data_IF_085721196650
#
_entry.id   IF_085721196650
#
_cell.length_a   1.000
_cell.length_b   1.000
_cell.length_c   1.000
_cell.angle_alpha   90.00
_cell.angle_beta   90.00
_cell.angle_gamma   90.00
#
_symmetry.space_group_name_H-M   'P 1'
#
loop_
_entity.id
_entity.type
_entity.pdbx_description
1 polymer ?
#
# COMPACT_ATOMS: atom_id res chain seq x y z
N UNK A 1 28.21 -12.92 7.96
CA UNK A 1 28.70 -10.95 7.56
C UNK A 1 27.00 -10.19 7.96
N UNK A 2 27.08 -8.97 8.72
CA UNK A 2 26.22 -8.33 8.82
C UNK A 2 26.26 -7.50 7.47
N UNK A 3 25.07 -7.96 6.81
CA UNK A 3 24.48 -7.25 5.50
C UNK A 3 24.65 -5.78 6.37
N UNK A 4 25.19 -4.83 5.53
CA UNK A 4 25.24 -3.22 5.59
C UNK A 4 23.37 -2.88 5.15
N UNK A 5 22.90 -3.04 6.29
CA UNK A 5 21.05 -2.74 5.81
C UNK A 5 21.06 -1.34 5.32
N UNK A 6 20.79 -0.72 4.16
CA UNK A 6 20.55 0.86 3.53
C UNK A 6 19.82 1.54 4.40
N UNK A 7 20.32 2.38 5.31
CA UNK A 7 20.15 3.16 6.44
C UNK A 7 19.37 4.22 5.66
N UNK A 8 17.74 4.39 5.50
CA UNK A 8 17.13 5.18 4.79
C UNK A 8 15.42 5.06 4.92
N UNK A 9 14.27 5.56 4.83
CA UNK A 9 13.02 5.71 4.95
C UNK A 9 12.65 5.26 3.76
N UNK A 10 12.08 4.35 3.11
CA UNK A 10 11.37 4.37 2.25
C UNK A 10 10.24 5.15 2.43
N UNK A 11 10.15 6.24 0.64
CA UNK A 11 8.66 7.15 0.30
C UNK A 11 7.89 6.63 -0.60
N UNK A 12 6.73 6.55 -0.50
CA UNK A 12 5.83 6.92 -1.54
C UNK A 12 4.85 7.89 -1.94
N UNK A 13 4.15 8.39 -2.58
CA UNK A 13 3.55 9.37 -2.57
C UNK A 13 2.82 9.32 -4.05
N UNK A 14 1.58 8.84 -3.50
CA UNK A 14 -0.05 8.09 -4.19
C UNK A 14 -0.70 9.90 -4.43
N UNK A 15 -0.93 9.24 -6.19
CA UNK A 15 -1.67 10.75 -6.39
C UNK A 15 -2.77 9.91 -7.13
N UNK A 16 -3.90 10.37 -7.47
CA UNK A 16 -4.77 10.49 -8.38
C UNK A 16 -5.43 11.56 -8.90
N UNK A 17 -4.80 12.16 -10.19
CA UNK A 17 -4.74 12.88 -10.96
C UNK A 17 -6.27 13.27 -11.99
N UNK A 18 -6.41 12.13 -12.21
CA UNK A 18 -7.49 12.25 -12.95
C UNK A 18 -8.38 11.08 -12.39
N UNK A 19 -9.52 10.39 -11.36
CA UNK A 19 -9.86 9.63 -11.46
C UNK A 19 -10.50 9.07 -12.42
N UNK A 20 -11.04 9.47 -13.29
CA UNK A 20 -11.71 8.64 -14.65
C UNK A 20 -10.95 7.84 -15.41
N UNK A 21 -9.58 7.87 -15.32
CA UNK A 21 -8.83 7.39 -16.23
C UNK A 21 -8.45 5.96 -15.55
N UNK A 22 -8.90 5.83 -14.02
CA UNK A 22 -9.10 4.59 -13.30
C UNK A 22 -6.85 4.30 -12.83
N UNK A 23 -6.60 4.99 -13.00
CA UNK A 23 -4.76 4.77 -12.90
C UNK A 23 -4.46 5.77 -11.27
N UNK A 24 -3.67 5.20 -10.84
CA UNK A 24 -3.02 5.46 -9.43
C UNK A 24 -2.05 6.20 -9.60
N UNK A 25 -1.21 7.10 -9.52
CA UNK A 25 0.22 7.05 -9.80
C UNK A 25 1.25 6.90 -8.61
N UNK A 26 2.02 6.46 -8.84
CA UNK A 26 2.55 6.12 -7.47
C UNK A 26 4.57 6.88 -7.58
N UNK A 27 4.99 7.21 -7.16
CA UNK A 27 6.03 7.62 -6.65
C UNK A 27 6.75 6.80 -5.42
N UNK A 28 7.62 5.92 -5.26
CA UNK A 28 8.32 5.48 -4.67
C UNK A 28 9.80 6.01 -4.69
N UNK A 29 10.64 6.40 -3.37
CA UNK A 29 11.90 6.48 -3.36
C UNK A 29 12.20 5.95 -2.24
N UNK A 30 13.32 5.19 -2.48
CA UNK A 30 14.51 4.44 -1.73
C UNK A 30 16.02 4.80 -1.76
N UNK A 31 16.56 4.76 -0.61
CA UNK A 31 17.85 4.71 -1.31
C UNK A 31 18.49 3.89 -1.47
N UNK A 32 19.63 3.75 -1.78
CA UNK A 32 20.85 2.66 -2.89
C UNK A 32 22.68 3.00 -2.50
N UNK A 33 22.73 2.31 -1.99
CA UNK A 33 24.10 1.61 -1.72
C UNK A 33 24.95 0.92 -2.63
N UNK A 34 24.50 0.40 -3.41
CA UNK A 34 24.55 -0.57 -4.27
C UNK A 34 24.78 -0.08 -5.82
N UNK A 35 25.99 -0.90 -6.42
CA UNK A 35 25.82 -0.63 -8.11
C UNK A 35 24.62 -0.96 -8.65
N UNK A 36 23.82 -2.33 -8.25
CA UNK A 36 22.26 -2.27 -8.90
C UNK A 36 21.36 -3.03 -7.69
N UNK A 37 20.12 -2.90 -7.79
CA UNK A 37 19.08 -2.83 -7.15
C UNK A 37 18.34 -3.83 -7.63
N UNK A 38 17.46 -5.03 -7.01
CA UNK A 38 16.30 -5.53 -7.36
C UNK A 38 15.16 -5.17 -6.91
N UNK A 39 13.81 -4.59 -7.83
CA UNK A 39 12.53 -3.86 -7.09
C UNK A 39 11.87 -5.41 -7.58
N UNK A 40 10.62 -5.56 -6.82
CA UNK A 40 9.69 -6.33 -7.04
C UNK A 40 8.27 -6.02 -6.60
N UNK A 41 7.33 -6.30 -7.71
CA UNK A 41 6.32 -6.06 -6.81
C UNK A 41 5.50 -8.03 -6.66
N UNK A 42 4.66 -7.81 -5.83
CA UNK A 42 4.58 -9.43 -5.36
C UNK A 42 3.11 -9.61 -6.49
N UNK A 43 3.44 -11.15 -7.20
CA UNK A 43 2.71 -12.04 -7.56
C UNK A 43 1.14 -12.37 -7.00
N UNK A 44 0.86 -12.51 -5.83
CA UNK A 44 0.09 -13.39 -5.29
C UNK A 44 0.32 -12.28 -3.71
N UNK A 45 -0.45 -12.77 -2.82
CA UNK A 45 -1.40 -12.50 -1.85
C UNK A 45 -1.63 -13.40 -0.95
N UNK A 46 -1.49 -13.59 0.51
CA UNK A 46 -1.72 -14.61 1.59
C UNK A 46 -3.35 -14.78 1.54
N UNK A 47 -3.76 -15.42 1.58
CA UNK A 47 -5.21 -16.07 2.00
C UNK A 47 -5.64 -16.11 0.38
N UNK A 48 -5.39 -15.95 -0.85
CA UNK A 48 -5.71 -16.70 -2.11
C UNK A 48 -4.29 -16.72 -3.29
N UNK A 49 -4.62 -18.38 -2.97
CA UNK A 49 -3.33 -19.34 -3.42
C UNK A 49 -3.33 -19.37 -4.75
N UNK A 50 -2.80 -18.05 -5.74
CA UNK A 50 -3.04 -18.17 -6.89
C UNK A 50 -2.20 -17.01 -7.45
N UNK A 51 -1.51 -16.89 -8.54
CA UNK A 51 -0.56 -16.27 -9.22
C UNK A 51 -1.58 -15.00 -9.72
N UNK A 52 -1.42 -14.03 -9.59
CA UNK A 52 -2.52 -12.75 -9.65
C UNK A 52 -1.42 -12.25 -10.94
N UNK A 53 -0.30 -12.24 -10.88
CA UNK A 53 0.01 -11.16 -11.81
C UNK A 53 0.41 -9.49 -12.17
N UNK A 54 -0.01 -9.08 -10.95
CA UNK A 54 -0.15 -7.75 -10.70
C UNK A 54 0.55 -6.71 -11.53
N UNK A 55 1.43 -7.11 -11.60
CA UNK A 55 2.06 -5.81 -12.30
C UNK A 55 1.86 -5.90 -13.83
N UNK A 56 0.63 -6.82 -14.44
CA UNK A 56 0.14 -6.23 -15.65
C UNK A 56 0.05 -5.08 -15.53
N UNK A 57 -1.01 -4.52 -14.55
CA UNK A 57 -1.22 -3.54 -14.12
C UNK A 57 -0.60 -2.11 -14.08
N UNK A 58 0.89 -2.31 -14.60
CA UNK A 58 1.78 -1.24 -14.34
C UNK A 58 2.11 -0.78 -15.75
N UNK A 59 2.10 0.88 -15.39
CA UNK A 59 2.50 1.18 -17.14
C UNK A 59 3.23 2.44 -16.83
N UNK A 60 4.13 2.76 -17.69
CA UNK A 60 4.81 4.02 -17.26
C UNK A 60 6.24 3.85 -16.61
N UNK A 61 6.77 2.88 -16.70
CA UNK A 61 7.61 2.67 -15.71
C UNK A 61 8.79 3.03 -15.90
N UNK A 62 9.05 4.30 -15.10
CA UNK A 62 10.68 4.74 -14.99
C UNK A 62 11.03 4.89 -13.43
N UNK A 63 12.69 4.57 -13.48
CA UNK A 63 13.83 5.05 -12.58
C UNK A 63 14.62 6.30 -12.93
N UNK A 64 14.54 7.37 -11.35
CA UNK A 64 15.10 8.60 -11.53
C UNK A 64 16.35 8.33 -10.56
N UNK A 65 17.63 9.06 -10.96
CA UNK A 65 18.95 9.36 -9.91
C UNK A 65 18.45 10.12 -9.14
N UNK A 66 19.33 11.13 -8.58
CA UNK A 66 19.30 12.14 -7.47
C UNK A 66 18.77 13.18 -8.24
N UNK A 67 19.44 13.12 -9.18
CA UNK A 67 19.45 14.54 -10.29
C UNK A 67 17.97 14.28 -11.15
N UNK A 68 17.40 13.75 -11.06
CA UNK A 68 15.86 13.53 -11.26
C UNK A 68 16.63 13.02 -13.21
N UNK A 69 17.58 12.34 -13.33
CA UNK A 69 17.94 12.15 -14.86
C UNK A 69 17.92 10.72 -14.88
N UNK A 70 17.22 10.13 -16.18
CA UNK A 70 16.69 8.47 -16.33
C UNK A 70 18.05 7.36 -16.04
N UNK A 71 17.98 6.24 -15.68
CA UNK A 71 18.87 5.77 -15.21
C UNK A 71 18.42 4.16 -15.90
N UNK A 72 19.27 3.52 -16.36
CA UNK A 72 19.10 2.16 -17.03
C UNK A 72 18.40 1.09 -15.63
N UNK A 73 17.20 0.32 -16.30
CA UNK A 73 16.78 -0.79 -15.74
C UNK A 73 16.17 -1.94 -16.74
N UNK A 74 15.70 -3.24 -16.87
CA UNK A 74 15.39 -3.94 -17.47
C UNK A 74 14.39 -5.19 -16.52
N UNK A 75 13.77 -5.74 -16.99
CA UNK A 75 12.75 -6.39 -16.29
C UNK A 75 13.47 -7.73 -16.42
N UNK A 76 13.60 -8.58 -15.15
CA UNK A 76 14.07 -9.71 -14.98
C UNK A 76 13.40 -10.72 -14.73
N UNK A 77 11.81 -10.54 -14.58
CA UNK A 77 10.66 -11.42 -14.63
C UNK A 77 9.81 -10.57 -14.80
N UNK A 78 8.27 -11.43 -14.93
CA UNK A 78 7.06 -10.47 -15.25
C UNK A 78 6.89 -9.27 -13.80
N UNK A 79 7.77 -9.81 -12.79
CA UNK A 79 6.87 -8.96 -11.65
C UNK A 79 8.04 -8.22 -10.92
N UNK A 80 9.51 -7.95 -11.52
CA UNK A 80 10.62 -7.72 -11.51
C UNK A 80 11.38 -7.02 -12.09
N UNK A 81 12.64 -6.01 -11.82
CA UNK A 81 12.95 -5.34 -12.74
C UNK A 81 14.26 -4.87 -11.78
N UNK A 82 15.65 -4.80 -12.77
CA UNK A 82 16.65 -4.39 -12.47
C UNK A 82 17.22 -3.27 -12.67
N UNK A 83 18.25 -2.69 -11.53
CA UNK A 83 18.51 -0.93 -11.81
C UNK A 83 19.41 -0.60 -11.94
N UNK A 84 20.35 -0.18 -12.56
CA UNK A 84 21.68 0.35 -12.60
C UNK A 84 22.01 1.55 -11.62
N UNK A 85 22.47 1.39 -10.32
CA UNK A 85 22.43 2.65 -9.68
C UNK A 85 23.62 3.10 -9.61
N UNK A 86 24.62 2.78 -10.40
CA UNK A 86 26.12 3.21 -9.85
C UNK A 86 26.41 4.85 -9.99
N UNK A 87 27.04 5.41 -8.93
CA UNK A 87 27.47 6.68 -8.49
C UNK A 87 25.61 7.47 -8.09
N UNK A 88 24.58 6.46 -7.90
CA UNK A 88 23.31 7.11 -7.18
C UNK A 88 23.11 6.92 -5.39
N UNK A 89 22.65 7.71 -4.83
CA UNK A 89 22.43 7.70 -3.34
C UNK A 89 21.08 7.45 -3.25
N UNK A 90 19.88 7.87 -3.72
CA UNK A 90 18.63 7.23 -3.78
C UNK A 90 18.08 7.33 -5.31
N UNK A 91 17.00 6.74 -5.23
CA UNK A 91 16.31 6.03 -6.48
C UNK A 91 14.86 6.49 -6.58
N UNK A 92 14.42 7.30 -7.33
CA UNK A 92 13.23 7.74 -7.52
C UNK A 92 12.14 6.66 -8.81
N UNK A 93 11.29 5.86 -8.17
CA UNK A 93 10.82 5.03 -9.32
C UNK A 93 9.01 5.63 -9.10
N UNK A 94 8.83 5.71 -11.03
CA UNK A 94 7.60 6.49 -11.41
C UNK A 94 7.18 5.52 -12.04
N UNK A 95 5.73 5.26 -11.74
CA UNK A 95 4.92 4.60 -12.73
C UNK A 95 3.46 4.72 -12.41
N UNK A 96 2.28 3.91 -13.00
CA UNK A 96 0.82 4.14 -13.03
C UNK A 96 0.07 2.91 -12.73
N UNK A 97 -0.27 2.68 -11.88
CA UNK A 97 -0.91 1.63 -11.77
C UNK A 97 -2.82 1.36 -12.33
N UNK A 98 -2.99 0.37 -13.14
CA UNK A 98 -4.45 0.50 -13.08
C UNK A 98 -5.14 -0.27 -12.38
N UNK A 99 -6.42 0.72 -11.76
CA UNK A 99 -6.86 0.55 -10.19
C UNK A 99 -8.49 0.27 -10.76
N UNK A 100 -8.90 -0.65 -11.67
CA UNK A 100 -10.56 -0.47 -11.68
C UNK A 100 -11.41 -1.73 -11.39
N UNK A 101 -10.56 -2.64 -10.36
CA UNK A 101 -11.71 -3.13 -9.70
C UNK A 101 -12.20 -3.16 -7.98
N UNK A 102 -13.14 -2.98 -7.73
CA UNK A 102 -13.66 -2.90 -6.65
C UNK A 102 -13.56 -4.42 -6.11
N UNK A 103 -12.86 -4.98 -5.52
CA UNK A 103 -12.98 -6.20 -4.50
C UNK A 103 -11.84 -6.20 -3.83
N UNK A 104 -11.73 -7.33 -2.58
CA UNK A 104 -11.56 -7.15 -1.26
C UNK A 104 -9.77 -7.66 -1.39
N UNK A 105 -9.56 -7.98 -2.91
CA UNK A 105 -7.65 -8.49 -3.48
C UNK A 105 -7.62 -7.84 -4.55
N UNK A 106 -8.05 -6.40 -5.08
CA UNK A 106 -7.64 -5.42 -5.79
C UNK A 106 -7.36 -3.79 -5.46
N UNK A 107 -6.98 -3.10 -6.09
CA UNK A 107 -7.13 -1.71 -5.87
C UNK A 107 -8.06 -1.09 -6.74
N UNK A 108 -8.67 0.38 -6.34
CA UNK A 108 -10.16 0.97 -7.13
C UNK A 108 -9.74 2.39 -7.27
N UNK A 109 -9.95 3.14 -7.85
CA UNK A 109 -10.18 4.71 -7.92
C UNK A 109 -11.22 5.06 -8.53
N UNK A 110 -12.24 5.92 -8.07
CA UNK A 110 -13.15 6.81 -8.48
C UNK A 110 -13.14 8.10 -8.09
N UNK A 111 -13.98 9.25 -8.33
CA UNK A 111 -13.98 10.52 -8.33
C UNK A 111 -14.13 10.57 -6.35
N UNK A 112 -14.97 9.42 -6.01
CA UNK A 112 -15.55 9.48 -5.00
C UNK A 112 -14.75 8.44 -3.62
N UNK A 113 -13.81 7.36 -4.13
CA UNK A 113 -13.13 6.63 -3.30
C UNK A 113 -11.99 6.14 -3.72
N UNK A 114 -10.93 6.06 -3.01
CA UNK A 114 -9.84 5.22 -3.65
C UNK A 114 -9.38 4.36 -2.63
N UNK A 115 -9.16 3.08 -2.68
CA UNK A 115 -9.17 1.77 -2.08
C UNK A 115 -7.78 1.19 -2.57
N UNK A 116 -6.83 1.22 -1.36
CA UNK A 116 -5.61 0.95 -2.00
C UNK A 116 -5.40 -0.54 -1.34
N UNK A 117 -5.08 -1.69 -1.78
CA UNK A 117 -4.17 -2.89 -1.00
C UNK A 117 -2.68 -2.90 -1.82
N UNK A 118 -1.72 -2.38 -0.80
CA UNK A 118 -0.69 -1.81 -0.99
C UNK A 118 0.13 -3.34 -1.31
N UNK A 119 0.06 -4.76 -1.14
CA UNK A 119 0.64 -5.69 -1.96
C UNK A 119 0.32 -5.68 -3.37
N UNK A 120 -0.93 -5.34 -3.96
CA UNK A 120 -1.12 -5.07 -5.49
C UNK A 120 -0.63 -4.30 -6.22
N UNK A 121 0.41 -3.49 -5.68
CA UNK A 121 0.53 -1.79 -6.47
C UNK A 121 1.46 -1.63 -5.76
N UNK A 122 2.17 -1.40 -4.49
CA UNK A 122 3.69 -0.83 -4.27
C UNK A 122 4.30 -1.69 -4.33
N UNK A 123 5.66 -1.00 -5.11
CA UNK A 123 7.04 -1.83 -5.52
C UNK A 123 8.06 -1.91 -3.99
N UNK A 124 9.09 -2.87 -4.07
CA UNK A 124 9.48 -3.41 -2.74
C UNK A 124 10.92 -3.44 -3.59
N UNK A 125 11.92 -3.58 -2.02
CA UNK A 125 13.07 -4.13 -2.71
C UNK A 125 13.47 -5.05 -1.55
N UNK A 126 14.13 -6.65 -1.23
CA UNK A 126 14.74 -7.39 -0.44
C UNK A 126 15.50 -6.54 0.53
N UNK A 127 16.48 -5.59 0.59
CA UNK A 127 17.35 -4.87 0.81
C UNK A 127 16.27 -3.93 1.94
N UNK A 128 15.19 -3.32 1.28
CA UNK A 128 14.34 -2.48 2.49
C UNK A 128 13.20 -3.20 3.11
N UNK A 129 13.11 -4.38 2.86
CA UNK A 129 11.93 -5.57 3.41
C UNK A 129 11.44 -5.04 5.18
N UNK A 130 12.58 -4.17 5.64
CA UNK A 130 12.28 -4.02 7.09
C UNK A 130 12.69 -2.91 7.54
N UNK A 131 12.66 -2.35 6.24
CA UNK A 131 12.71 -0.56 6.64
C UNK A 131 11.34 0.21 6.87
N UNK A 132 11.52 1.08 7.55
CA UNK A 132 10.79 2.08 7.76
C UNK A 132 10.24 2.88 6.53
N UNK A 133 8.59 2.82 6.34
CA UNK A 133 8.23 3.33 5.24
C UNK A 133 6.98 4.15 5.51
N UNK A 134 6.61 5.51 4.58
CA UNK A 134 6.24 6.51 5.23
C UNK A 134 5.14 6.73 3.19
N UNK A 135 3.88 6.64 3.42
CA UNK A 135 2.78 7.13 2.39
C UNK A 135 2.48 8.31 2.26
N UNK A 136 2.67 9.29 1.70
CA UNK A 136 1.83 10.55 1.51
C UNK A 136 0.53 10.88 0.61
N UNK A 137 -0.15 11.08 1.02
CA UNK A 137 -1.51 10.29 0.28
C UNK A 137 -1.91 12.14 -0.66
N UNK A 138 -1.98 12.05 -1.80
CA UNK A 138 -2.78 13.68 -1.87
C UNK A 138 -4.06 13.15 -2.73
N UNK A 139 -5.12 13.74 -1.77
CA UNK A 139 -6.22 13.22 -1.95
C UNK A 139 -7.35 14.49 -1.22
N UNK A 140 -8.33 14.64 -1.31
CA UNK A 140 -9.23 15.84 -1.21
C UNK A 140 -8.99 16.09 0.39
N UNK A 141 -8.94 17.49 0.67
CA UNK A 141 -9.30 17.64 2.03
C UNK A 141 -9.93 17.09 2.79
N UNK A 142 -12.04 17.13 2.34
CA UNK A 142 -12.54 16.44 3.11
C UNK A 142 -12.54 14.80 3.61
N UNK A 143 -11.70 14.17 2.44
CA UNK A 143 -11.72 12.82 2.43
C UNK A 143 -11.14 12.15 4.12
N UNK A 144 -11.56 11.03 4.39
CA UNK A 144 -11.18 10.38 5.67
C UNK A 144 -10.37 9.36 5.76
N UNK A 145 -9.60 8.18 6.14
CA UNK A 145 -9.19 7.79 5.64
C UNK A 145 -9.03 6.55 6.79
N UNK A 146 -9.50 5.43 6.31
CA UNK A 146 -9.80 3.77 7.36
C UNK A 146 -8.70 3.14 6.72
N UNK A 147 -7.87 2.76 7.85
CA UNK A 147 -6.49 2.18 8.29
C UNK A 147 -5.88 1.39 9.12
N UNK A 148 -5.71 0.07 9.04
CA UNK A 148 -5.08 -0.28 10.28
C UNK A 148 -3.56 0.61 10.17
N UNK A 149 -2.76 0.99 9.98
CA UNK A 149 -1.16 1.88 10.15
C UNK A 149 -1.50 3.39 11.05
N UNK A 150 -0.78 3.26 11.42
CA UNK A 150 -0.41 4.73 12.00
C UNK A 150 -0.56 5.87 11.30
N UNK A 151 -1.42 6.78 11.60
CA UNK A 151 -1.53 7.97 10.38
C UNK A 151 -1.33 8.91 11.28
N UNK A 152 -1.11 10.27 10.64
CA UNK A 152 -0.46 11.12 10.94
C UNK A 152 -0.73 12.38 9.64
N UNK A 153 -2.14 13.18 9.64
CA UNK A 153 -2.50 13.74 8.58
C UNK A 153 -3.23 12.73 7.49
N UNK A 154 -2.38 13.22 6.44
CA UNK A 154 -2.68 12.44 4.83
C UNK A 154 -1.42 11.58 4.52
N UNK A 155 -0.69 10.96 5.72
CA UNK A 155 0.82 10.34 5.75
C UNK A 155 0.48 8.93 6.86
N UNK A 156 0.46 7.88 5.79
CA UNK A 156 0.52 6.81 6.37
C UNK A 156 1.96 6.13 6.86
N UNK A 157 2.33 5.40 8.05
CA UNK A 157 3.47 5.19 8.54
C UNK A 157 3.16 3.69 9.13
N UNK A 158 4.80 2.69 8.59
CA UNK A 158 4.78 1.14 8.92
C UNK A 158 5.71 0.98 9.20
N UNK A 159 6.76 0.17 10.01
CA UNK A 159 7.78 -0.38 10.25
C UNK A 159 8.62 -0.96 9.20
N UNK A 160 7.80 -1.80 8.14
CA UNK A 160 8.21 -2.73 7.26
C UNK A 160 6.83 -3.01 6.39
N UNK A 161 7.73 -3.59 5.02
CA UNK A 161 6.97 -3.98 3.88
C UNK A 161 5.55 -5.28 4.38
N UNK A 162 6.07 -6.03 5.45
CA UNK A 162 5.48 -7.07 5.96
C UNK A 162 3.55 -6.46 6.62
N UNK A 163 4.08 -5.59 7.23
CA UNK A 163 3.11 -4.80 8.12
C UNK A 163 2.22 -4.11 6.82
N UNK A 164 2.91 -3.72 5.85
CA UNK A 164 2.30 -2.60 4.80
C UNK A 164 1.17 -3.68 3.48
N UNK A 165 2.03 -4.71 3.67
CA UNK A 165 1.08 -5.59 2.41
C UNK A 165 0.00 -5.86 3.31
N UNK A 166 -0.39 -6.79 4.63
CA UNK A 166 -1.28 -6.87 5.59
C UNK A 166 -1.89 -5.23 5.57
N UNK A 167 -2.05 -4.64 5.25
CA UNK A 167 -2.69 -3.22 5.62
C UNK A 167 -3.40 -2.44 4.38
N UNK A 168 -4.53 -2.80 3.63
CA UNK A 168 -5.30 -1.83 3.05
C UNK A 168 -6.10 -0.83 3.18
N UNK A 169 -6.11 -0.07 2.87
CA UNK A 169 -6.44 1.80 3.26
C UNK A 169 -7.83 1.82 2.42
N UNK A 170 -8.77 2.21 2.55
CA UNK A 170 -9.24 2.67 2.00
C UNK A 170 -9.56 4.49 2.10
N UNK A 171 -9.92 5.50 1.45
CA UNK A 171 -10.43 6.47 1.59
C UNK A 171 -11.34 7.60 0.85
N UNK A 172 -12.41 8.18 1.63
CA UNK A 172 -13.80 8.72 0.85
C UNK A 172 -14.06 10.18 1.37
N UNK A 173 -15.29 10.88 1.54
CA UNK A 173 -15.67 11.41 1.59
C UNK A 173 -16.82 10.96 2.72
N UNK A 174 -17.37 10.12 2.86
CA UNK A 174 -18.48 9.65 3.35
C UNK A 174 -18.25 8.34 3.93
N UNK A 175 -16.85 7.99 4.91
CA UNK A 175 -16.43 7.23 5.69
C UNK A 175 -17.26 7.54 7.44
N UNK A 176 -18.22 6.17 6.93
CA UNK A 176 -18.70 6.27 8.83
C UNK A 176 -18.37 5.11 9.52
N UNK A 177 -17.62 5.31 11.08
CA UNK A 177 -17.28 4.00 11.73
C UNK A 177 -17.68 4.25 13.22
N UNK A 178 -17.85 2.81 13.61
CA UNK A 178 -17.50 2.35 15.01
C UNK A 178 -16.71 1.56 15.55
N UNK A 179 -16.88 1.82 16.72
CA UNK A 179 -15.76 1.33 17.49
C UNK A 179 -16.38 0.04 18.93
N UNK A 180 -15.74 -1.04 18.53
CA UNK A 180 -15.99 -2.23 19.52
C UNK A 180 -14.56 -2.66 20.59
N UNK A 181 -14.40 -3.24 21.56
CA UNK A 181 -13.25 -3.93 21.90
C UNK A 181 -14.07 -5.20 22.54
N UNK A 182 -12.56 -6.79 22.69
CA UNK A 182 -12.86 -7.38 22.90
C UNK A 182 -11.33 -7.66 23.50
N UNK A 183 -11.48 -8.11 25.04
CA UNK A 183 -9.99 -8.27 25.72
C UNK A 183 -9.57 -7.32 25.93
N UNK A 184 -9.65 -6.66 26.03
CA UNK A 184 -8.96 -5.00 25.82
C UNK A 184 -8.09 -4.50 24.35
N UNK A 185 -8.54 -5.48 23.51
CA UNK A 185 -8.20 -5.18 22.15
C UNK A 185 -9.48 -4.34 21.35
N UNK A 186 -8.68 -3.22 20.64
CA UNK A 186 -9.68 -2.26 19.96
C UNK A 186 -9.93 -2.56 18.36
N UNK A 187 -11.26 -2.77 17.77
CA UNK A 187 -11.49 -2.64 16.79
C UNK A 187 -12.33 -1.57 16.50
N UNK A 188 -12.13 -1.20 14.94
CA UNK A 188 -12.96 -0.58 14.09
C UNK A 188 -13.68 -1.32 12.61
N UNK A 189 -15.55 -0.50 13.30
CA UNK A 189 -15.92 -1.40 11.83
C UNK A 189 -16.06 0.11 11.08
N UNK A 190 -15.28 0.44 9.60
CA UNK A 190 -15.43 0.95 8.86
C UNK A 190 -16.65 1.09 7.32
N UNK A 191 -17.38 1.65 6.93
CA UNK A 191 -18.25 1.54 6.17
C UNK A 191 -17.96 3.26 5.09
N UNK A 192 -18.13 2.51 3.87
CA UNK A 192 -17.96 4.09 2.81
C UNK A 192 -19.49 3.63 2.79
N UNK A 193 -20.52 5.03 2.67
CA UNK A 193 -21.80 5.70 2.47
C UNK A 193 -22.41 5.93 3.57
N UNK A 194 -23.61 6.88 3.49
CA UNK A 194 -24.51 6.69 4.39
C UNK A 194 -25.81 5.51 4.65
N UNK A 195 -25.61 4.44 4.58
CA UNK A 195 -26.42 3.39 4.61
C UNK A 195 -26.68 3.56 6.22
N UNK A 196 -28.10 2.98 6.09
CA UNK A 196 -28.47 3.16 7.51
C UNK A 196 -28.74 1.90 8.16
N UNK A 197 -27.10 1.52 9.03
CA UNK A 197 -26.46 0.56 9.52
C UNK A 197 -27.22 -0.02 10.77
N UNK A 198 -27.58 -1.21 10.80
CA UNK A 198 -28.26 -1.46 12.17
C UNK A 198 -27.20 -1.99 13.36
N UNK A 199 -26.34 -0.63 13.53
CA UNK A 199 -24.65 -0.23 14.47
C UNK A 199 -25.02 -1.78 15.65
N UNK A 200 -26.41 -1.91 16.57
CA UNK A 200 -25.81 -2.39 17.77
C UNK A 200 -25.80 -3.89 16.77
N UNK A 201 -26.40 -4.42 16.28
CA UNK A 201 -26.80 -5.84 15.85
C UNK A 201 -24.98 -6.17 15.36
N UNK A 202 -25.05 -5.29 14.58
CA UNK A 202 -23.59 -5.41 13.49
C UNK A 202 -22.49 -5.72 14.77
N UNK A 203 -22.37 -5.17 16.29
CA UNK A 203 -21.39 -4.74 16.92
C UNK A 203 -21.07 -6.08 17.65
N UNK A 204 -23.03 -6.56 18.11
CA UNK A 204 -23.50 -7.85 18.89
C UNK A 204 -22.41 -9.24 18.26
N UNK A 205 -23.02 -8.81 16.57
CA UNK A 205 -22.63 -9.96 15.99
C UNK A 205 -20.96 -9.99 16.04
N UNK A 206 -19.97 -9.14 15.73
CA UNK A 206 -18.65 -8.77 15.26
C UNK A 206 -17.74 -9.12 16.81
N UNK A 207 -18.81 -9.05 17.69
CA UNK A 207 -18.13 -9.05 19.46
C UNK A 207 -17.86 -10.69 19.50
N UNK A 208 -19.56 -11.29 19.06
CA UNK A 208 -19.02 -12.89 19.73
C UNK A 208 -18.59 -13.56 18.80
N UNK A 209 -18.03 -13.21 17.24
CA UNK A 209 -17.17 -14.23 16.18
C UNK A 209 -15.28 -13.53 16.97
N UNK A 210 -15.67 -12.39 16.82
CA UNK A 210 -13.98 -11.83 17.75
C UNK A 210 -13.72 -12.57 18.40
N UNK A 211 -14.56 -12.57 20.30
CA UNK A 211 -14.06 -13.24 21.48
C UNK A 211 -13.72 -14.64 20.84
N UNK A 212 -14.56 -15.44 19.81
CA UNK A 212 -14.46 -16.86 19.26
C UNK A 212 -12.77 -17.19 18.73
N UNK A 213 -12.18 -16.11 17.74
CA UNK A 213 -11.48 -16.16 17.20
C UNK A 213 -10.59 -15.98 18.06
N UNK A 214 -10.25 -15.05 18.70
CA UNK A 214 -9.33 -14.40 19.95
C UNK A 214 -9.21 -15.65 20.68
N UNK A 215 -10.54 -16.52 21.37
CA UNK A 215 -9.91 -18.04 22.22
C UNK A 215 -9.52 -18.75 21.49
N UNK A 216 -9.36 -18.83 20.01
CA UNK A 216 -9.36 -19.98 18.97
C UNK A 216 -7.84 -20.03 18.59
N UNK A 217 -7.10 -18.73 18.74
CA UNK A 217 -5.93 -18.39 17.80
C UNK A 217 -5.37 -17.50 18.47
N UNK A 218 -5.47 -16.93 19.67
CA UNK A 218 -4.76 -15.86 20.52
C UNK A 218 -4.91 -14.66 20.10
#
# INVERSE_FOLDING_TARGET
>A
MPKNEPSGEVSFKLTCPNPNDQYLSIECRLPVNQKNIELFLPSWRPGRYEITNFAKNIRGFKVLNDLNQPIPFHKSTKDSWKVACEGTKTITIKYQYYSHELNAGSTFVSEDLLYVNPVNCLIYSNEHFNSAIKIELFIADEWNIATSLKQKGKTLITTNFDNLFDSPFICAQNLVKEYYEVNGIGFYIWFNDLLNIPWEKLIADFKKFTTKQIKDFG
#
